data_IF_940221669253
#
_entry.id   IF_940221669253
#
_cell.length_a   1.000
_cell.length_b   1.000
_cell.length_c   1.000
_cell.angle_alpha   90.00
_cell.angle_beta   90.00
_cell.angle_gamma   90.00
#
_symmetry.space_group_name_H-M   'P 1'
#
loop_
_entity.id
_entity.type
_entity.pdbx_description
1 polymer ?
#
# COMPACT_ATOMS: atom_id res chain seq x y z
N UNK A 1 -3.70 4.67 24.24
CA UNK A 1 -4.50 5.04 23.30
C UNK A 1 -3.31 5.80 22.75
N UNK A 2 -3.89 6.08 21.17
CA UNK A 2 -2.84 6.54 19.97
C UNK A 2 -2.96 7.95 20.45
N UNK A 3 -2.28 8.64 19.70
CA UNK A 3 -2.17 10.09 19.57
C UNK A 3 -2.24 10.38 17.89
N UNK A 4 -1.70 9.56 17.20
CA UNK A 4 -2.15 9.68 15.78
C UNK A 4 -2.43 8.29 15.50
N UNK A 5 -3.86 7.94 14.27
CA UNK A 5 -3.91 6.74 13.53
C UNK A 5 -3.74 7.19 11.92
N UNK A 6 -2.37 7.09 12.00
CA UNK A 6 -2.24 6.64 9.98
C UNK A 6 -2.25 5.65 8.88
N UNK A 7 -2.80 6.21 8.01
CA UNK A 7 -3.22 5.21 6.82
C UNK A 7 -2.33 5.47 5.69
N UNK A 8 -1.96 4.09 4.96
CA UNK A 8 -1.48 4.18 3.93
C UNK A 8 -2.74 4.11 2.60
N UNK A 9 -2.48 4.31 1.69
CA UNK A 9 -3.82 5.15 0.28
C UNK A 9 -3.93 3.85 -0.57
N UNK A 10 -2.54 3.46 -1.10
CA UNK A 10 -3.54 2.35 -2.35
C UNK A 10 -3.48 1.16 -2.08
N UNK A 11 -4.21 0.45 -2.30
CA UNK A 11 -4.75 -0.80 -1.83
C UNK A 11 -5.08 -0.90 -0.42
N UNK A 12 -5.24 0.25 0.43
CA UNK A 12 -5.85 0.17 1.65
C UNK A 12 -7.01 1.22 1.53
N UNK A 13 -6.87 2.30 1.21
CA UNK A 13 -7.90 2.83 1.14
C UNK A 13 -8.83 3.11 -0.13
N UNK A 14 -8.23 2.72 -1.43
CA UNK A 14 -8.92 2.88 -2.89
C UNK A 14 -8.06 1.66 -3.22
N UNK A 15 -8.90 0.96 -4.39
CA UNK A 15 -8.30 0.28 -5.89
C UNK A 15 -6.71 1.24 -6.39
N UNK A 16 -5.75 0.24 -6.35
CA UNK A 16 -5.08 0.62 -6.83
C UNK A 16 -4.08 -0.15 -8.40
N UNK A 17 -3.72 -1.53 -7.29
CA UNK A 17 -2.43 -2.99 -8.41
C UNK A 17 -3.87 -2.70 -9.64
N UNK A 18 -5.25 -2.92 -9.82
CA UNK A 18 -5.90 -2.79 -10.32
C UNK A 18 -5.88 -2.65 -11.83
N UNK A 19 -5.15 -1.10 -11.55
CA UNK A 19 -5.00 -0.51 -12.48
C UNK A 19 -3.90 -0.56 -13.55
N UNK A 20 -2.88 -0.94 -12.69
CA UNK A 20 -1.74 -1.74 -12.81
C UNK A 20 -1.57 -2.91 -13.92
N UNK A 21 -2.48 -3.44 -12.96
CA UNK A 21 -3.00 -5.05 -13.94
C UNK A 21 -3.26 -5.13 -14.98
N UNK A 22 -4.55 -4.02 -15.49
CA UNK A 22 -5.23 -3.18 -16.59
C UNK A 22 -4.15 -2.81 -17.53
N UNK A 23 -3.03 -2.12 -16.96
CA UNK A 23 -2.10 -1.26 -17.51
C UNK A 23 -0.99 -2.59 -18.51
N UNK A 24 -0.74 -3.28 -17.80
CA UNK A 24 0.41 -4.82 -18.34
C UNK A 24 -0.55 -5.48 -19.38
N UNK A 25 -1.97 -5.67 -18.70
CA UNK A 25 -2.53 -5.81 -20.37
C UNK A 25 -2.12 -5.84 -21.30
N UNK A 26 -2.86 -4.00 -21.52
CA UNK A 26 -3.31 -3.29 -22.36
C UNK A 26 -1.67 -3.14 -22.97
N UNK A 27 -0.70 -3.12 -22.45
CA UNK A 27 0.82 -3.40 -23.05
C UNK A 27 0.99 -4.61 -23.85
N UNK A 28 0.78 -5.38 -23.11
CA UNK A 28 0.85 -7.28 -23.34
C UNK A 28 0.70 -7.18 -25.44
N UNK A 29 -0.81 -6.32 -25.46
CA UNK A 29 -1.77 -6.28 -26.28
C UNK A 29 -0.75 -5.14 -27.29
N UNK A 30 -0.30 -4.33 -26.93
CA UNK A 30 0.45 -3.60 -27.64
C UNK A 30 2.16 -4.02 -28.36
N UNK A 31 2.72 -4.83 -27.18
CA UNK A 31 3.72 -6.03 -28.00
C UNK A 31 3.49 -6.67 -28.71
N UNK A 32 2.42 -7.74 -28.73
CA UNK A 32 1.53 -8.35 -30.06
C UNK A 32 1.75 -7.89 -31.29
N UNK A 33 1.18 -6.70 -31.32
CA UNK A 33 0.85 -5.95 -32.40
C UNK A 33 2.38 -5.18 -33.04
N UNK A 34 3.18 -5.28 -32.34
CA UNK A 34 4.87 -5.35 -32.60
C UNK A 34 5.07 -6.43 -32.53
N UNK A 35 4.87 -7.32 -33.02
CA UNK A 35 5.29 -8.94 -33.32
C UNK A 35 6.14 -9.19 -32.18
N UNK A 36 6.08 -8.78 -30.93
CA UNK A 36 6.29 -9.73 -29.87
C UNK A 36 5.33 -10.19 -28.89
N UNK A 37 5.21 -12.09 -29.01
CA UNK A 37 4.30 -12.11 -28.40
C UNK A 37 4.73 -12.67 -26.84
N UNK A 38 4.29 -12.15 -25.85
CA UNK A 38 4.96 -12.88 -24.32
C UNK A 38 3.98 -14.04 -23.73
N UNK A 39 3.79 -14.75 -22.84
CA UNK A 39 3.05 -15.32 -21.94
C UNK A 39 2.87 -14.26 -21.27
N UNK A 40 2.11 -14.45 -20.11
CA UNK A 40 1.58 -13.55 -19.06
C UNK A 40 2.89 -13.27 -17.79
N UNK A 41 3.21 -14.38 -17.58
CA UNK A 41 4.45 -15.23 -16.49
C UNK A 41 5.19 -14.20 -17.08
N UNK A 42 5.86 -14.38 -18.62
CA UNK A 42 7.17 -13.62 -19.42
C UNK A 42 7.05 -12.54 -19.22
N UNK A 43 5.74 -11.77 -19.46
CA UNK A 43 5.46 -10.27 -19.19
C UNK A 43 5.58 -9.62 -18.11
N UNK A 44 5.09 -10.49 -16.90
CA UNK A 44 5.42 -10.11 -15.38
C UNK A 44 6.26 -9.94 -15.22
N UNK A 45 7.62 -11.05 -15.30
CA UNK A 45 9.09 -10.87 -14.93
C UNK A 45 9.78 -10.38 -15.86
N UNK A 46 9.60 -9.57 -17.11
CA UNK A 46 10.04 -8.43 -17.76
C UNK A 46 9.34 -6.96 -16.95
N UNK A 47 8.59 -6.80 -16.90
CA UNK A 47 8.17 -5.46 -16.71
C UNK A 47 8.67 -5.39 -14.82
N UNK A 48 8.37 -6.41 -13.81
CA UNK A 48 8.56 -6.15 -12.84
C UNK A 48 10.17 -6.26 -12.66
N UNK A 49 11.34 -6.99 -13.18
CA UNK A 49 12.56 -6.44 -13.44
C UNK A 49 12.99 -5.13 -13.66
N UNK A 50 12.15 -4.57 -14.48
CA UNK A 50 12.44 -3.20 -14.92
C UNK A 50 11.70 -1.79 -14.07
N UNK A 51 10.83 -2.49 -13.87
CA UNK A 51 10.34 -1.64 -12.54
C UNK A 51 11.33 -1.60 -11.29
N UNK A 52 11.52 -2.67 -10.69
CA UNK A 52 12.34 -2.78 -9.37
C UNK A 52 13.50 -1.94 -9.66
N UNK A 53 14.00 -2.19 -11.13
CA UNK A 53 15.54 -1.69 -11.09
C UNK A 53 15.38 0.29 -11.48
N UNK A 54 13.97 0.45 -11.66
CA UNK A 54 13.56 1.97 -12.08
C UNK A 54 13.29 3.02 -11.12
N UNK A 55 12.55 1.81 -9.68
CA UNK A 55 12.15 2.77 -8.60
C UNK A 55 13.25 3.66 -7.96
N UNK A 56 14.64 2.84 -8.17
CA UNK A 56 15.72 3.85 -7.29
C UNK A 56 15.91 5.12 -8.07
N UNK A 57 15.74 5.67 -9.43
CA UNK A 57 15.92 6.24 -10.16
C UNK A 57 14.59 7.30 -10.04
N UNK A 58 13.50 6.85 -10.40
CA UNK A 58 12.25 7.39 -10.77
C UNK A 58 11.74 7.31 -9.83
N UNK A 59 11.49 6.38 -8.43
CA UNK A 59 10.86 6.39 -7.94
C UNK A 59 9.42 5.73 -7.91
N UNK A 60 8.13 5.49 -7.05
CA UNK A 60 7.29 4.84 -7.39
C UNK A 60 5.99 5.96 -8.21
N UNK A 61 5.01 5.22 -8.59
CA UNK A 61 3.86 5.87 -9.29
C UNK A 61 3.69 5.28 -10.68
N UNK A 62 2.99 6.00 -11.71
CA UNK A 62 2.41 5.93 -12.94
C UNK A 62 3.59 6.16 -13.99
N UNK A 63 4.65 7.12 -13.54
CA UNK A 63 5.69 7.80 -14.53
C UNK A 63 6.71 7.01 -14.72
N UNK A 64 6.97 6.45 -13.51
CA UNK A 64 7.87 5.17 -13.41
C UNK A 64 7.46 3.86 -14.32
N UNK A 65 6.35 3.95 -13.66
CA UNK A 65 5.78 2.17 -14.43
C UNK A 65 5.99 2.72 -15.91
N UNK A 66 5.50 3.53 -16.90
CA UNK A 66 5.14 3.81 -17.89
C UNK A 66 6.84 4.03 -18.55
N UNK A 67 7.85 4.38 -17.85
CA UNK A 67 9.16 4.70 -18.34
C UNK A 67 9.60 3.19 -18.47
N UNK A 68 9.19 2.40 -17.57
CA UNK A 68 9.61 0.92 -17.34
C UNK A 68 8.87 -0.12 -18.44
N UNK A 69 7.50 0.37 -18.97
CA UNK A 69 6.83 -0.11 -20.04
C UNK A 69 7.66 -0.05 -21.49
N UNK A 70 8.16 1.71 -21.42
CA UNK A 70 8.37 1.99 -22.65
C UNK A 70 9.93 1.37 -22.76
N UNK A 71 11.28 1.07 -21.81
CA UNK A 71 11.78 0.40 -21.44
C UNK A 71 11.95 -0.67 -21.89
N UNK A 72 10.84 -1.48 -21.29
CA UNK A 72 10.79 -3.47 -21.44
C UNK A 72 10.41 -3.49 -23.35
N UNK A 73 9.49 -2.79 -23.66
CA UNK A 73 9.39 -2.32 -24.97
C UNK A 73 10.46 -2.16 -26.39
N UNK A 74 11.27 -1.36 -25.57
CA UNK A 74 12.61 -1.50 -26.50
C UNK A 74 13.44 -2.52 -26.46
N UNK A 75 14.17 -2.93 -25.43
CA UNK A 75 14.28 -4.38 -25.25
C UNK A 75 13.48 -5.35 -25.70
N UNK A 76 12.24 -5.58 -25.76
CA UNK A 76 11.59 -6.75 -26.24
C UNK A 76 11.61 -6.66 -27.57
N UNK A 77 11.56 -5.48 -28.17
CA UNK A 77 11.79 -5.55 -29.86
C UNK A 77 13.12 -5.28 -30.10
N UNK A 78 14.22 -5.41 -29.84
CA UNK A 78 15.45 -5.21 -29.79
C UNK A 78 15.26 -3.71 -30.88
N UNK A 79 14.69 -2.75 -30.10
CA UNK A 79 14.78 -1.46 -30.99
C UNK A 79 14.55 -1.40 -31.51
N UNK A 80 13.27 -1.94 -32.56
CA UNK A 80 12.60 -1.49 -33.35
C UNK A 80 10.95 -1.26 -32.91
N UNK A 81 10.85 -1.05 -32.04
CA UNK A 81 9.49 -0.85 -31.40
C UNK A 81 8.68 1.11 -31.95
N UNK A 82 8.06 1.13 -32.65
CA UNK A 82 7.61 1.82 -33.28
C UNK A 82 7.13 3.44 -32.98
N UNK A 83 7.58 4.44 -33.37
CA UNK A 83 7.04 5.77 -31.73
C UNK A 83 5.43 6.08 -31.90
N UNK A 84 4.81 5.07 -32.65
CA UNK A 84 3.15 5.19 -32.36
C UNK A 84 2.89 4.22 -30.98
N UNK A 85 3.40 3.08 -31.18
CA UNK A 85 3.28 2.00 -30.14
C UNK A 85 4.23 3.03 -28.80
N UNK A 86 5.14 3.61 -28.41
CA UNK A 86 5.36 4.32 -27.43
C UNK A 86 5.09 5.62 -27.04
N UNK A 87 3.75 5.68 -27.70
CA UNK A 87 3.26 7.27 -27.38
C UNK A 87 1.99 6.08 -26.85
N UNK A 88 1.55 5.12 -27.45
CA UNK A 88 0.34 4.76 -26.94
C UNK A 88 0.82 4.20 -25.05
N UNK A 89 1.82 3.99 -25.02
CA UNK A 89 2.13 4.08 -23.12
C UNK A 89 2.20 5.19 -23.04
N UNK A 90 2.37 6.40 -23.29
CA UNK A 90 2.06 7.50 -22.61
C UNK A 90 0.84 7.75 -22.45
N UNK A 91 0.53 7.66 -23.47
CA UNK A 91 -1.25 7.59 -22.93
C UNK A 91 -2.10 6.87 -22.45
N UNK A 92 -1.37 5.42 -22.44
CA UNK A 92 -2.10 4.28 -21.34
C UNK A 92 -1.67 5.50 -20.01
N UNK A 93 -0.42 5.74 -19.67
CA UNK A 93 -0.31 6.18 -18.63
C UNK A 93 -1.27 7.88 -17.88
N UNK A 94 -1.61 8.56 -18.73
CA UNK A 94 -2.39 9.55 -18.86
C UNK A 94 -3.80 8.72 -18.26
N UNK A 95 -4.12 7.80 -18.90
CA UNK A 95 -5.94 7.35 -18.76
C UNK A 95 -5.42 6.78 -17.07
N UNK A 96 -4.28 6.41 -16.58
CA UNK A 96 -4.43 5.79 -15.27
C UNK A 96 -4.36 6.82 -14.46
N UNK A 97 -3.60 8.07 -14.47
CA UNK A 97 -3.47 9.29 -13.97
C UNK A 97 -5.09 9.96 -13.88
N UNK A 98 -5.86 9.63 -14.70
CA UNK A 98 -6.38 10.19 -14.94
C UNK A 98 -8.17 9.83 -14.73
N UNK A 99 -7.99 7.91 -13.90
CA UNK A 99 -9.06 7.01 -13.02
C UNK A 99 -9.45 7.18 -12.44
N UNK A 100 -10.80 7.01 -12.63
CA UNK A 100 -11.74 7.20 -10.92
C UNK A 100 -11.12 6.82 -9.71
N UNK A 101 -11.32 7.12 -8.92
CA UNK A 101 -11.03 6.63 -7.28
C UNK A 101 -12.09 5.82 -6.94
N UNK A 102 -12.03 4.59 -6.86
CA UNK A 102 -12.63 3.42 -5.86
C UNK A 102 -12.39 2.97 -4.92
N UNK A 103 -13.34 3.65 -3.91
CA UNK A 103 -12.96 3.45 -2.65
C UNK A 103 -12.84 2.37 -2.32
N UNK A 104 -12.48 1.61 -1.37
CA UNK A 104 -12.81 0.43 -0.80
C UNK A 104 -14.20 0.64 0.65
N UNK A 105 -14.74 -1.15 0.31
CA UNK A 105 -16.04 -0.88 1.52
C UNK A 105 -15.75 -0.22 2.87
N UNK A 106 -16.33 0.49 3.26
CA UNK A 106 -16.42 0.79 4.84
C UNK A 106 -15.32 2.10 5.40
N UNK A 107 -13.97 2.41 3.86
CA UNK A 107 -13.54 3.56 4.58
C UNK A 107 -13.76 4.55 4.54
N UNK A 108 -15.10 5.92 4.17
CA UNK A 108 -15.85 6.79 4.46
C UNK A 108 -16.01 6.38 6.13
N UNK A 109 -16.63 5.44 6.15
CA UNK A 109 -17.72 5.27 7.75
C UNK A 109 -16.30 5.21 8.81
N UNK A 110 -15.54 4.79 8.52
CA UNK A 110 -14.09 3.78 9.39
C UNK A 110 -13.43 5.44 10.02
N UNK A 111 -13.29 6.31 8.30
CA UNK A 111 -12.06 7.66 8.78
C UNK A 111 -13.11 8.44 9.31
N UNK A 112 -14.42 8.74 9.15
CA UNK A 112 -15.63 9.85 9.69
C UNK A 112 -15.88 9.12 11.30
N UNK A 113 -15.84 8.08 11.21
CA UNK A 113 -15.42 7.85 13.13
C UNK A 113 -14.33 7.90 13.72
N UNK A 114 -13.28 7.65 12.80
CA UNK A 114 -11.98 7.80 13.86
C UNK A 114 -11.32 9.30 14.05
N UNK A 115 -11.87 10.47 12.84
CA UNK A 115 -11.38 11.41 12.48
C UNK A 115 -11.86 12.24 13.61
N UNK A 116 -13.06 11.89 14.37
CA UNK A 116 -13.25 12.61 15.03
C UNK A 116 -12.94 12.63 16.79
N UNK A 117 -12.58 11.53 16.64
CA UNK A 117 -11.43 11.15 18.26
C UNK A 117 -10.21 11.17 18.01
N UNK A 118 -9.47 11.26 16.87
CA UNK A 118 -7.88 11.48 16.80
C UNK A 118 -7.82 11.84 15.29
N UNK A 119 -6.32 12.36 15.45
CA UNK A 119 -5.69 13.37 14.46
C UNK A 119 -5.56 12.28 13.58
N UNK A 120 -5.82 11.89 12.01
CA UNK A 120 -5.27 11.07 11.39
C UNK A 120 -4.65 11.94 10.64
N UNK A 121 -3.61 10.90 10.02
CA UNK A 121 -2.55 11.13 8.60
C UNK A 121 -2.64 10.12 7.98
N UNK A 122 -2.74 10.66 6.79
CA UNK A 122 -2.03 10.01 5.61
C UNK A 122 -0.63 9.53 5.11
N UNK A 123 0.25 8.38 5.00
CA UNK A 123 1.34 8.15 4.61
C UNK A 123 1.46 7.59 3.39
N UNK A 124 1.78 7.73 2.30
CA UNK A 124 1.61 6.86 0.93
C UNK A 124 3.03 6.99 0.13
N UNK A 125 3.67 6.08 -0.44
CA UNK A 125 4.69 6.19 -1.93
C UNK A 125 3.93 6.45 -2.87
N UNK A 126 4.85 7.52 -3.67
CA UNK A 126 4.70 7.53 -4.82
C UNK A 126 5.02 9.59 -5.74
N UNK A 127 4.41 9.58 -6.66
CA UNK A 127 4.71 11.31 -7.06
C UNK A 127 3.48 11.88 -6.27
N UNK A 128 4.05 13.01 -5.58
CA UNK A 128 3.68 13.95 -4.90
C UNK A 128 2.41 14.28 -5.48
N UNK A 129 2.48 14.82 -7.10
CA UNK A 129 1.33 15.65 -7.43
C UNK A 129 -0.11 14.74 -7.80
N UNK A 130 0.27 12.96 -8.31
CA UNK A 130 -0.32 12.17 -8.36
C UNK A 130 -1.44 11.91 -6.88
N UNK A 131 -0.39 11.42 -5.83
CA UNK A 131 -0.86 10.77 -5.13
C UNK A 131 -1.58 12.32 -3.95
N UNK A 132 -1.79 13.30 -4.32
CA UNK A 132 -2.57 14.44 -4.14
C UNK A 132 -3.67 15.11 -4.49
N UNK A 133 -3.43 14.70 -5.77
CA UNK A 133 -4.77 14.67 -7.14
C UNK A 133 -5.60 13.58 -6.63
N UNK A 134 -4.72 12.14 -5.87
CA UNK A 134 -5.84 11.04 -5.56
C UNK A 134 -6.42 11.13 -4.53
N UNK A 135 -5.62 12.02 -3.67
CA UNK A 135 -6.54 12.15 -2.23
C UNK A 135 -7.51 13.09 -2.01
N UNK A 136 -7.02 14.43 -3.01
CA UNK A 136 -8.45 15.28 -3.60
C UNK A 136 -9.97 14.98 -4.28
N UNK A 137 -9.58 13.83 -5.19
CA UNK A 137 -10.50 13.34 -5.69
C UNK A 137 -11.67 11.81 -5.53
N UNK A 138 -11.02 11.76 -4.14
CA UNK A 138 -11.52 10.71 -3.44
C UNK A 138 -12.23 11.28 -2.51
N UNK A 139 -12.30 12.44 -2.17
CA UNK A 139 -13.21 13.35 -1.16
C UNK A 139 -12.65 12.44 0.14
N UNK A 140 -11.60 12.48 0.44
CA UNK A 140 -11.21 11.98 1.62
C UNK A 140 -10.14 12.70 2.47
N UNK A 141 -9.64 13.77 1.80
CA UNK A 141 -8.87 14.63 2.28
C UNK A 141 -9.07 15.45 3.65
N UNK A 142 -10.45 15.93 3.40
CA UNK A 142 -11.16 16.52 4.65
C UNK A 142 -10.77 15.61 6.50
N UNK A 143 -10.90 14.59 6.09
CA UNK A 143 -10.18 13.35 7.25
C UNK A 143 -9.04 13.88 7.66
N UNK A 144 -8.04 13.49 7.28
CA UNK A 144 -6.54 13.99 7.52
C UNK A 144 -6.11 15.46 7.91
N UNK A 145 -5.30 15.26 9.22
CA UNK A 145 -5.04 16.32 9.52
C UNK A 145 -3.16 16.66 9.02
N UNK A 146 -2.83 15.64 8.35
CA UNK A 146 -1.50 15.22 8.19
C UNK A 146 -1.39 14.31 6.90
N UNK A 147 -0.38 14.96 5.80
CA UNK A 147 -0.45 14.24 4.69
C UNK A 147 1.10 13.87 3.95
N UNK A 148 1.55 12.94 4.29
CA UNK A 148 3.19 12.78 3.83
C UNK A 148 2.99 11.90 2.78
N UNK A 149 3.73 12.11 2.13
CA UNK A 149 4.03 11.79 0.34
C UNK A 149 5.86 11.18 0.30
N UNK A 150 5.85 10.23 0.67
CA UNK A 150 7.78 9.40 0.48
C UNK A 150 7.88 8.59 -0.69
N UNK A 151 9.39 8.70 -0.79
CA UNK A 151 9.72 8.01 -1.89
C UNK A 151 9.81 6.61 -1.23
N UNK A 152 10.03 6.25 0.17
CA UNK A 152 10.43 4.49 0.36
C UNK A 152 9.40 4.56 1.71
N UNK A 153 9.01 3.84 2.37
CA UNK A 153 8.60 3.83 3.88
C UNK A 153 9.74 3.02 4.60
N UNK A 154 10.84 3.60 5.03
CA UNK A 154 11.34 2.99 6.08
C UNK A 154 11.20 3.09 7.13
N UNK A 155 11.88 2.58 8.30
CA UNK A 155 11.83 2.59 9.62
C UNK A 155 12.27 4.55 9.94
N UNK A 156 13.80 4.74 9.37
CA UNK A 156 14.18 6.21 9.62
C UNK A 156 13.18 7.13 8.78
N UNK A 157 12.71 6.79 7.88
CA UNK A 157 11.20 7.30 7.53
C UNK A 157 9.96 7.67 8.22
N UNK A 158 10.06 6.98 9.36
CA UNK A 158 9.02 6.88 9.81
C UNK A 158 9.35 7.85 11.09
N UNK A 159 10.81 7.20 11.49
CA UNK A 159 11.19 8.04 12.67
C UNK A 159 10.95 9.83 11.98
N UNK A 160 11.32 10.24 11.34
CA UNK A 160 11.64 11.33 10.13
C UNK A 160 10.44 11.91 10.45
N UNK A 161 9.07 11.23 10.24
CA UNK A 161 7.63 11.64 10.45
C UNK A 161 7.11 12.45 11.30
N UNK A 162 7.53 10.74 12.39
CA UNK A 162 7.67 10.61 13.92
C UNK A 162 8.33 12.21 14.55
N UNK A 163 9.06 12.54 14.47
CA UNK A 163 9.97 13.51 14.87
C UNK A 163 10.13 14.71 14.54
N UNK A 164 9.22 15.04 13.07
CA UNK A 164 8.76 16.23 12.84
C UNK A 164 7.67 16.65 13.59
N UNK A 165 7.17 15.76 13.42
CA UNK A 165 5.46 15.99 14.31
C UNK A 165 5.27 16.33 15.37
N UNK A 166 6.26 15.71 16.08
CA UNK A 166 6.19 15.57 17.64
C UNK A 166 5.21 14.57 18.33
N UNK A 167 5.32 13.17 17.42
CA UNK A 167 5.05 12.13 17.84
C UNK A 167 5.34 10.86 18.52
N UNK A 168 4.76 10.61 19.71
CA UNK A 168 6.09 9.19 20.43
C UNK A 168 5.25 8.06 19.75
N UNK A 169 6.10 7.06 19.04
CA UNK A 169 6.55 6.05 18.55
C UNK A 169 5.51 5.10 19.00
N UNK A 170 5.32 5.11 20.19
CA UNK A 170 4.84 4.17 20.68
C UNK A 170 3.20 4.65 21.23
N UNK A 171 2.77 5.66 20.82
CA UNK A 171 1.23 6.14 20.51
C UNK A 171 1.22 6.81 18.98
N UNK A 172 1.97 5.76 18.11
CA UNK A 172 1.43 5.65 16.85
C UNK A 172 0.83 4.39 16.07
N UNK A 173 -0.17 4.86 15.53
CA UNK A 173 -0.60 3.48 14.98
C UNK A 173 -0.77 3.70 13.46
N UNK A 174 -0.11 2.54 12.54
CA UNK A 174 -0.13 2.63 11.48
C UNK A 174 -0.96 1.63 10.53
N UNK A 175 -1.90 1.90 9.37
CA UNK A 175 -2.75 1.01 9.14
C UNK A 175 -2.91 0.65 7.64
N UNK A 176 -2.16 -0.28 7.29
CA UNK A 176 -1.64 -0.80 5.43
C UNK A 176 -2.06 -2.22 5.57
N UNK A 177 -2.05 -2.37 3.61
CA UNK A 177 -1.70 -3.46 3.13
C UNK A 177 -0.86 -3.87 2.87
N UNK A 178 0.53 -3.15 3.38
CA UNK A 178 2.41 -3.90 3.13
C UNK A 178 2.67 -4.11 4.11
N UNK A 179 2.81 -5.64 4.04
CA UNK A 179 3.96 -5.86 5.38
C UNK A 179 4.98 -5.26 5.37
N UNK A 180 5.69 -5.43 4.33
CA UNK A 180 7.05 -4.38 3.99
C UNK A 180 7.32 -2.85 3.99
N UNK A 181 5.75 -2.01 4.04
CA UNK A 181 5.86 -0.89 3.95
C UNK A 181 5.32 -0.21 5.21
N UNK A 182 4.14 -0.99 5.41
CA UNK A 182 3.13 0.03 6.43
C UNK A 182 3.56 -0.85 7.52
N UNK A 183 3.66 -2.53 8.12
CA UNK A 183 3.76 -2.82 9.32
C UNK A 183 5.06 -3.25 9.98
N UNK A 184 6.33 -3.39 9.26
CA UNK A 184 7.07 -3.88 9.29
C UNK A 184 8.36 -2.46 9.76
N UNK A 185 8.62 -1.98 9.52
CA UNK A 185 9.16 -0.04 9.37
C UNK A 185 8.83 0.22 10.28
N UNK A 186 7.68 0.54 10.55
CA UNK A 186 6.51 1.31 11.78
C UNK A 186 7.05 0.30 13.53
N UNK A 187 6.62 -1.11 12.88
CA UNK A 187 6.97 -1.41 14.41
C UNK A 187 8.61 -1.63 14.96
N UNK A 188 9.49 -1.55 13.75
CA UNK A 188 11.15 -1.15 13.84
C UNK A 188 11.54 -0.19 14.15
N UNK A 189 10.31 1.08 13.74
CA UNK A 189 10.86 2.57 14.66
C UNK A 189 9.84 2.72 16.30
N UNK A 190 9.15 1.71 16.54
CA UNK A 190 8.63 1.55 18.01
C UNK A 190 7.47 1.98 18.08
N UNK A 191 6.18 1.87 16.75
CA UNK A 191 5.48 2.49 16.24
C UNK A 191 4.51 1.19 16.51
N UNK A 192 3.09 1.05 16.40
CA UNK A 192 2.26 0.14 16.21
C UNK A 192 1.55 0.03 14.61
N UNK A 193 1.15 -1.14 14.30
CA UNK A 193 0.55 -1.39 12.84
C UNK A 193 -0.78 -2.68 12.75
N UNK A 194 -1.79 -2.08 11.52
CA UNK A 194 -2.95 -3.24 11.71
C UNK A 194 -2.44 -3.46 10.06
N UNK A 195 -1.98 -4.47 9.77
CA UNK A 195 -2.16 -4.96 8.31
C UNK A 195 -3.53 -5.29 8.30
N UNK A 196 -4.24 -4.71 6.69
CA UNK A 196 -4.99 -4.86 6.36
C UNK A 196 -5.32 -5.79 4.92
N UNK A 197 -4.98 -7.57 4.51
CA UNK A 197 -4.60 -7.81 3.44
C UNK A 197 -5.81 -6.94 1.85
N UNK A 198 -4.98 -7.03 0.74
CA UNK A 198 -5.63 -6.73 -0.08
C UNK A 198 -5.43 -7.84 -0.62
N UNK A 199 -7.12 -7.73 -1.72
CA UNK A 199 -7.08 -9.35 -2.45
C UNK A 199 -5.84 -9.25 -3.49
N UNK A 200 -5.51 -8.11 -4.17
CA UNK A 200 -4.73 -7.70 -5.22
C UNK A 200 -3.35 -6.89 -4.44
N UNK A 201 -2.41 -8.11 -4.31
CA UNK A 201 -1.09 -6.89 -3.81
C UNK A 201 0.00 -7.51 -5.19
N UNK A 202 1.05 -6.41 -4.96
CA UNK A 202 2.46 -6.67 -5.72
C UNK A 202 3.50 -7.51 -4.55
N UNK A 203 3.95 -8.26 -5.57
CA UNK A 203 4.66 -9.46 -4.71
C UNK A 203 5.68 -8.67 -4.31
N UNK A 204 6.29 -7.54 -4.68
CA UNK A 204 7.18 -6.93 -4.16
C UNK A 204 7.18 -6.67 -2.73
N UNK A 205 6.09 -5.91 -2.17
CA UNK A 205 5.35 -5.80 -1.02
C UNK A 205 5.02 -6.52 -0.25
N UNK A 206 5.08 -8.06 -0.35
CA UNK A 206 5.41 -9.05 0.86
C UNK A 206 6.51 -9.32 1.15
N UNK A 207 6.05 -9.48 2.83
CA UNK A 207 7.22 -9.95 3.76
C UNK A 207 6.98 -11.05 4.71
N UNK A 208 7.66 -11.86 5.33
CA UNK A 208 7.43 -12.43 6.56
C UNK A 208 7.52 -11.60 7.64
N UNK A 209 6.83 -11.81 8.77
CA UNK A 209 7.07 -11.11 9.80
C UNK A 209 7.86 -11.66 10.72
N UNK A 210 8.18 -10.81 11.61
CA UNK A 210 9.30 -12.00 12.60
C UNK A 210 8.63 -12.25 13.70
N UNK A 211 8.68 -12.90 14.85
CA UNK A 211 8.29 -13.22 15.60
C UNK A 211 8.35 -11.96 16.76
N UNK A 212 9.32 -10.51 16.68
CA UNK A 212 9.39 -9.19 18.26
C UNK A 212 8.41 -8.78 17.33
N UNK A 213 8.53 -8.73 16.08
CA UNK A 213 6.88 -7.53 15.55
C UNK A 213 5.63 -8.03 15.99
N UNK A 214 5.38 -9.16 15.74
CA UNK A 214 4.04 -9.67 16.46
C UNK A 214 3.14 -9.43 17.31
N UNK A 215 4.18 -8.52 19.08
CA UNK A 215 3.58 -8.24 20.15
C UNK A 215 2.76 -6.87 19.12
N UNK A 216 3.08 -6.12 18.16
CA UNK A 216 2.74 -4.71 18.06
C UNK A 216 1.89 -4.56 16.70
N UNK A 217 1.96 -6.01 16.24
CA UNK A 217 1.43 -6.25 14.86
C UNK A 217 -0.13 -6.54 15.07
N UNK A 218 -1.18 -6.32 14.02
CA UNK A 218 -2.96 -6.76 14.43
C UNK A 218 -3.00 -7.09 12.98
N UNK A 219 -3.52 -7.66 12.39
CA UNK A 219 -4.23 -8.48 10.72
C UNK A 219 -6.09 -8.18 11.10
N UNK A 220 -6.35 -7.31 10.57
CA UNK A 220 -7.95 -7.40 10.21
C UNK A 220 -8.68 -7.27 8.61
N UNK A 221 -9.65 -8.27 8.69
CA UNK A 221 -10.54 -8.73 7.44
C UNK A 221 -10.49 -7.30 6.42
N UNK A 222 -10.99 -6.13 6.80
CA UNK A 222 -10.87 -5.21 6.37
C UNK A 222 -10.68 -4.45 7.16
N UNK A 223 -10.92 -2.54 6.91
CA UNK A 223 -10.66 -1.57 7.28
C UNK A 223 -12.07 -0.82 8.32
N UNK A 224 -12.91 -1.57 8.06
CA UNK A 224 -14.08 -1.19 8.62
C UNK A 224 -14.30 -2.04 9.86
N UNK A 225 -13.42 -3.13 10.30
CA UNK A 225 -13.19 -3.42 11.83
C UNK A 225 -12.76 -2.30 12.78
N UNK A 226 -11.75 -1.83 12.34
CA UNK A 226 -10.64 -1.16 12.85
C UNK A 226 -11.54 -0.19 13.85
N UNK A 227 -12.54 0.55 13.92
CA UNK A 227 -12.74 0.98 15.03
C UNK A 227 -12.94 0.23 16.14
N UNK A 228 -13.45 -1.14 16.18
CA UNK A 228 -13.90 -1.87 17.36
C UNK A 228 -12.61 -2.67 17.73
N UNK A 229 -11.07 -2.33 17.06
CA UNK A 229 -9.99 -2.83 17.68
C UNK A 229 -9.48 -1.60 18.36
N UNK A 230 -9.44 -0.41 18.27
CA UNK A 230 -9.41 0.44 18.78
C UNK A 230 -9.98 1.03 20.07
N UNK A 231 -11.01 0.40 20.21
CA UNK A 231 -12.00 0.27 21.34
C UNK A 231 -11.57 -0.53 22.11
N UNK A 232 -11.17 -1.81 21.67
CA UNK A 232 -10.76 -3.02 22.42
C UNK A 232 -9.26 -2.61 23.30
N UNK A 233 -8.18 -1.93 22.00
CA UNK A 233 -6.98 -1.23 22.73
C UNK A 233 -7.19 -0.42 23.37
N UNK A 234 -8.30 0.03 23.95
CA UNK A 234 -8.12 1.57 24.55
C UNK A 234 -8.90 1.25 25.81
N UNK A 235 -9.56 -0.02 26.02
CA UNK A 235 -9.93 -0.49 27.18
C UNK A 235 -9.27 -0.63 28.17
N UNK A 236 -9.43 -0.12 29.66
CA UNK A 236 -8.75 -0.47 31.06
C UNK A 236 -8.62 -2.21 31.11
N UNK A 237 -7.61 -2.05 30.94
CA UNK A 237 -6.62 -3.73 31.46
C UNK A 237 -7.74 -4.88 32.38
N UNK A 238 -8.44 -4.40 32.97
CA UNK A 238 -9.70 -5.19 33.58
C UNK A 238 -10.64 -5.60 32.92
N UNK A 239 -10.79 -5.17 31.47
CA UNK A 239 -11.77 -5.91 30.96
C UNK A 239 -10.98 -6.80 29.39
N UNK A 240 -9.66 -7.05 29.29
CA UNK A 240 -8.88 -7.99 28.72
C UNK A 240 -9.43 -9.57 28.64
N UNK A 241 -10.10 -9.52 27.82
CA UNK A 241 -10.13 -11.62 27.87
C UNK A 241 -8.65 -12.57 27.97
N UNK A 242 -8.58 -12.84 28.61
CA UNK A 242 -7.17 -13.83 28.86
C UNK A 242 -7.30 -14.89 27.57
N UNK A 243 -6.16 -14.17 26.74
CA UNK A 243 -6.18 -15.25 25.49
C UNK A 243 -6.39 -16.47 26.14
N UNK A 244 -6.84 -17.81 25.17
CA UNK A 244 -6.73 -18.91 25.75
C UNK A 244 -5.61 -19.59 25.16
N UNK A 245 -4.86 -20.39 25.69
CA UNK A 245 -3.94 -21.38 24.80
C UNK A 245 -4.26 -21.79 23.52
N UNK A 246 -2.77 -21.99 22.90
CA UNK A 246 -3.19 -21.95 21.41
C UNK A 246 -3.95 -23.69 21.41
N UNK A 247 -4.56 -24.05 20.95
CA UNK A 247 -5.02 -25.01 20.50
C UNK A 247 -4.09 -25.45 19.25
N UNK A 248 -3.09 -27.20 19.44
CA UNK A 248 -2.21 -27.65 18.87
C UNK A 248 -3.12 -28.38 17.20
N UNK A 249 -2.31 -28.38 16.39
CA UNK A 249 -2.55 -28.65 15.17
C UNK A 249 -3.14 -28.52 13.97
N UNK A 250 -2.31 -27.87 13.10
CA UNK A 250 -2.46 -27.50 11.55
C UNK A 250 -1.99 -26.85 10.58
N UNK A 251 -0.97 -27.53 9.83
CA UNK A 251 0.14 -26.36 9.42
C UNK A 251 -0.78 -25.56 8.77
N UNK A 252 -0.77 -24.06 9.21
CA UNK A 252 -1.50 -22.94 8.72
C UNK A 252 -0.24 -22.19 8.03
N UNK A 253 -0.17 -21.60 7.15
CA UNK A 253 0.85 -20.61 6.09
C UNK A 253 0.84 -19.27 7.53
N UNK A 254 2.10 -19.15 7.85
CA UNK A 254 2.50 -17.96 9.04
C UNK A 254 1.75 -16.86 8.57
N UNK A 255 0.47 -16.58 9.27
CA UNK A 255 -0.26 -15.21 9.47
C UNK A 255 0.45 -14.40 10.35
N UNK A 256 0.12 -12.75 9.69
CA UNK A 256 1.32 -11.89 10.32
C UNK A 256 0.73 -11.20 11.83
N UNK A 257 -0.10 -11.80 12.22
CA UNK A 257 -1.00 -11.12 13.75
C UNK A 257 -2.04 -11.92 14.36
N UNK A 258 -1.89 -11.64 15.87
CA UNK A 258 -3.13 -12.13 16.79
C UNK A 258 -4.50 -12.17 15.90
N UNK A 259 -5.30 -12.81 16.10
CA UNK A 259 -6.72 -12.51 15.61
C UNK A 259 -7.35 -11.77 16.27
N UNK A 260 -7.58 -10.79 16.91
CA UNK A 260 -8.72 -10.47 17.33
C UNK A 260 -10.07 -11.08 17.21
N UNK A 261 -10.70 -12.04 18.00
CA UNK A 261 -12.10 -12.46 17.99
C UNK A 261 -13.10 -10.85 18.69
N UNK A 262 -13.53 -10.40 17.58
CA UNK A 262 -14.74 -9.32 18.60
C UNK A 262 -15.82 -10.34 19.25
#
# INVERSE_FOLDING_TARGET
MFDVIAFDADDTLWHNERSYRDGRERFRRLLARAGVELDDAELEARVTRTEVANIEFFGYGVSSFALSLIETAIEATGGRVAARDLHAVIDLARDMLAEKIELFEGVPDTLAALSSAYPLMLVTKGDLLHQRSKLERSGLEPHFSYVEVVSHKTPRVYEGILARHGIDASRFLMVGNSLRSDVLPVVEAGGWAVHVPAALSWAHEDAEVPDHARQRCFELPSIGALPGLIDALSAPAMARPRAAPPAVDSPRRPSCVRPVRL
#
